data_IF_550566163655
#
_entry.id   IF_550566163655
#
_cell.length_a   1.000
_cell.length_b   1.000
_cell.length_c   1.000
_cell.angle_alpha   90.00
_cell.angle_beta   90.00
_cell.angle_gamma   90.00
#
_symmetry.space_group_name_H-M   'P 1'
#
loop_
_entity.id
_entity.type
_entity.pdbx_description
1 polymer ?
#
# COMPACT_ATOMS: atom_id res chain seq x y z
N UNK A 1 -29.21 -0.29 -23.07
CA UNK A 1 -27.71 -0.13 -23.66
C UNK A 1 -26.93 0.95 -22.38
N UNK A 2 -27.34 2.12 -22.31
CA UNK A 2 -26.20 2.98 -21.42
C UNK A 2 -26.29 2.63 -20.35
N UNK A 3 -26.69 1.77 -19.50
CA UNK A 3 -26.89 1.27 -17.85
C UNK A 3 -25.38 0.44 -17.95
N UNK A 4 -25.37 -0.80 -18.77
CA UNK A 4 -24.45 -1.74 -19.75
C UNK A 4 -22.94 -0.37 -19.78
N UNK A 5 -22.95 0.21 -20.23
CA UNK A 5 -21.72 1.04 -20.20
C UNK A 5 -20.78 2.09 -19.49
N UNK A 6 -21.98 2.33 -18.38
CA UNK A 6 -21.55 2.23 -17.24
C UNK A 6 -20.90 1.78 -16.40
N UNK A 7 -21.73 0.73 -15.91
CA UNK A 7 -21.04 -0.73 -15.15
C UNK A 7 -20.10 -1.16 -15.61
N UNK A 8 -19.54 -1.58 -16.69
CA UNK A 8 -18.54 -1.33 -17.64
C UNK A 8 -17.09 -0.33 -17.45
N UNK A 9 -17.69 0.89 -17.46
CA UNK A 9 -16.45 1.57 -17.23
C UNK A 9 -15.96 2.03 -15.37
N UNK A 10 -16.61 1.28 -14.76
CA UNK A 10 -16.54 1.52 -13.20
C UNK A 10 -15.63 0.40 -13.02
N UNK A 11 -15.41 -0.98 -13.79
CA UNK A 11 -14.73 -2.16 -13.46
C UNK A 11 -13.35 -1.67 -13.76
N UNK A 12 -13.80 -0.27 -15.00
CA UNK A 12 -12.03 -0.39 -15.34
C UNK A 12 -11.42 0.37 -14.36
N UNK A 13 -11.31 0.78 -13.89
CA UNK A 13 -10.82 1.81 -12.61
C UNK A 13 -10.12 1.23 -11.64
N UNK A 14 -10.72 -0.46 -11.22
CA UNK A 14 -10.13 -1.12 -10.14
C UNK A 14 -8.48 -1.42 -10.02
N UNK A 15 -7.99 -1.39 -11.21
CA UNK A 15 -6.80 -1.69 -11.90
C UNK A 15 -5.11 -1.14 -10.96
N UNK A 16 -5.31 -0.19 -9.78
CA UNK A 16 -4.21 0.21 -9.36
C UNK A 16 -3.37 -1.02 -8.32
N UNK A 17 -3.53 -2.25 -8.67
CA UNK A 17 -2.71 -3.31 -8.25
C UNK A 17 -1.22 -2.14 -7.20
N UNK A 18 -1.82 -1.88 -5.96
CA UNK A 18 -0.60 -1.41 -4.53
C UNK A 18 0.36 -2.84 -4.70
N UNK A 19 1.83 -2.82 -4.75
CA UNK A 19 2.76 -3.70 -4.81
C UNK A 19 3.38 -3.21 -3.60
N UNK A 20 3.79 -4.48 -3.03
CA UNK A 20 4.59 -5.36 -2.20
C UNK A 20 6.09 -4.98 -2.58
N UNK A 21 7.28 -4.56 -0.95
CA UNK A 21 8.11 -4.17 -1.46
C UNK A 21 8.72 -5.02 -0.51
N UNK A 22 8.90 -6.65 -0.97
CA UNK A 22 9.43 -7.84 0.00
C UNK A 22 10.93 -7.81 -0.54
N UNK A 23 11.58 -8.31 0.75
CA UNK A 23 12.49 -8.70 0.06
C UNK A 23 12.55 -10.42 -0.94
N UNK A 24 11.74 -10.64 -0.66
CA UNK A 24 11.87 -12.22 -1.75
C UNK A 24 10.98 -12.21 -2.73
N UNK A 25 9.96 -11.15 -2.94
CA UNK A 25 9.12 -11.15 -4.25
C UNK A 25 9.41 -10.20 -4.93
N UNK A 26 9.90 -10.33 -6.23
CA UNK A 26 10.37 -10.02 -7.75
C UNK A 26 9.15 -9.23 -8.06
N UNK A 27 8.88 -8.39 -8.94
CA UNK A 27 7.63 -7.85 -9.72
C UNK A 27 8.26 -8.14 -11.27
N UNK A 28 7.06 -8.54 -12.09
CA UNK A 28 7.94 -9.18 -13.55
C UNK A 28 9.06 -8.13 -14.51
N UNK A 29 8.65 -6.75 -14.25
CA UNK A 29 9.59 -5.92 -14.74
C UNK A 29 11.44 -5.89 -14.05
N UNK A 30 11.29 -6.52 -12.83
CA UNK A 30 12.66 -6.67 -11.95
C UNK A 30 13.29 -8.07 -12.25
N UNK A 31 12.88 -8.65 -13.16
CA UNK A 31 13.18 -10.36 -13.23
C UNK A 31 14.01 -9.63 -14.38
N UNK A 32 15.07 -10.75 -14.90
CA UNK A 32 15.87 -10.81 -16.20
C UNK A 32 16.60 -9.89 -16.12
N UNK A 33 16.53 -8.47 -15.16
CA UNK A 33 17.56 -7.73 -15.11
C UNK A 33 18.79 -7.73 -14.20
N UNK A 34 19.92 -7.23 -14.53
CA UNK A 34 21.09 -7.51 -13.38
C UNK A 34 21.28 -6.48 -12.13
N UNK A 35 21.77 -7.18 -11.08
CA UNK A 35 21.55 -6.51 -9.89
C UNK A 35 22.97 -5.85 -9.31
N UNK A 36 23.41 -4.99 -8.81
CA UNK A 36 24.22 -4.92 -8.18
C UNK A 36 24.19 -5.15 -6.34
N UNK A 37 25.11 -6.10 -6.23
CA UNK A 37 25.33 -6.74 -5.10
C UNK A 37 26.55 -6.01 -4.15
N UNK A 38 26.34 -5.61 -2.98
CA UNK A 38 26.92 -5.38 -2.09
C UNK A 38 27.24 -5.84 -0.76
N UNK A 39 27.75 -6.11 -0.18
CA UNK A 39 28.17 -6.83 1.27
C UNK A 39 28.15 -5.62 2.38
N UNK A 40 27.60 -5.98 3.50
CA UNK A 40 27.24 -5.48 4.19
C UNK A 40 27.09 -5.97 5.79
N UNK A 41 26.76 -5.38 7.22
CA UNK A 41 27.11 -5.83 8.32
C UNK A 41 25.87 -4.62 8.84
N UNK A 42 24.77 -5.96 9.45
CA UNK A 42 23.52 -4.89 10.08
C UNK A 42 24.27 -4.18 11.37
N UNK A 43 24.27 -2.85 11.16
CA UNK A 43 24.62 -2.23 12.56
C UNK A 43 23.16 -1.91 13.65
N UNK A 44 22.06 -1.62 13.03
CA UNK A 44 20.67 -1.86 13.90
C UNK A 44 19.67 -1.71 12.88
N UNK A 45 18.26 -2.69 13.60
CA UNK A 45 17.35 -2.92 13.05
C UNK A 45 15.95 -2.02 13.99
N UNK A 46 14.98 -1.44 13.34
CA UNK A 46 14.12 -0.96 13.92
C UNK A 46 13.00 -0.82 12.91
N UNK A 47 12.05 -1.58 13.82
CA UNK A 47 10.13 -1.37 13.25
C UNK A 47 10.04 -0.18 13.00
N UNK A 48 9.42 -0.14 12.08
CA UNK A 48 8.66 1.11 11.66
C UNK A 48 7.12 0.55 10.88
N UNK A 49 6.20 1.42 10.57
CA UNK A 49 5.19 1.41 10.12
C UNK A 49 5.35 1.83 8.27
N UNK A 50 5.14 1.13 6.94
CA UNK A 50 5.16 1.82 5.69
C UNK A 50 3.47 2.06 5.48
N UNK A 51 3.38 3.72 5.51
CA UNK A 51 2.09 3.67 4.83
C UNK A 51 2.18 4.46 3.39
N UNK A 52 1.45 3.16 2.65
CA UNK A 52 1.19 3.34 0.84
C UNK A 52 0.40 4.65 0.87
N UNK A 53 0.29 5.28 1.30
CA UNK A 53 -0.67 6.43 1.39
C UNK A 53 -2.16 6.10 1.09
N UNK A 54 -3.06 6.75 1.00
CA UNK A 54 -4.89 6.43 0.28
C UNK A 54 -4.56 6.53 -0.87
N UNK A 55 -5.07 6.38 -1.72
CA UNK A 55 -5.92 6.06 -3.43
C UNK A 55 -7.21 7.12 -3.58
N UNK A 56 -7.93 7.11 -2.19
CA UNK A 56 -9.22 7.47 -2.01
C UNK A 56 -10.41 6.49 -2.38
N UNK A 57 -9.74 5.31 -3.04
CA UNK A 57 -10.96 4.36 -3.41
C UNK A 57 -11.92 3.94 -1.98
N UNK A 58 -11.38 4.00 -0.72
CA UNK A 58 -12.17 3.50 -0.18
C UNK A 58 -13.12 4.44 0.47
N UNK A 59 -12.59 6.07 0.41
CA UNK A 59 -13.82 7.17 0.67
C UNK A 59 -14.72 6.97 -0.67
N UNK A 60 -14.51 7.05 -2.33
CA UNK A 60 -15.99 6.98 -3.34
C UNK A 60 -16.32 5.54 -3.05
N UNK A 61 -15.79 4.12 -2.49
CA UNK A 61 -16.87 3.25 -2.22
C UNK A 61 -17.92 3.81 -1.21
N UNK A 62 -16.68 4.08 -0.08
CA UNK A 62 -17.63 3.75 1.20
C UNK A 62 -18.94 5.40 0.72
N UNK A 63 -18.37 5.90 0.45
CA UNK A 63 -20.10 7.11 -0.26
C UNK A 63 -20.75 6.45 -1.07
N UNK A 64 -20.30 5.57 -2.21
CA UNK A 64 -21.44 4.91 -2.90
C UNK A 64 -22.23 4.00 -2.04
N UNK A 65 -21.83 3.03 -1.48
CA UNK A 65 -22.56 1.77 -0.49
C UNK A 65 -23.52 2.71 0.29
N UNK A 66 -22.16 4.03 1.26
CA UNK A 66 -23.67 4.54 2.35
C UNK A 66 -24.57 5.02 1.84
N UNK A 67 -24.38 6.10 0.51
CA UNK A 67 -25.60 6.93 0.16
C UNK A 67 -26.80 6.00 -0.79
N UNK A 68 -26.27 5.07 -1.19
CA UNK A 68 -27.27 3.64 -1.56
C UNK A 68 -27.86 3.31 -0.87
N UNK A 69 -27.12 3.04 0.42
CA UNK A 69 -28.11 1.68 1.26
C UNK A 69 -28.96 3.34 2.59
N UNK A 70 -28.48 4.43 2.69
CA UNK A 70 -29.33 4.98 3.06
C UNK A 70 -30.15 6.04 2.76
N UNK A 71 -30.50 6.46 1.08
CA UNK A 71 -31.13 7.10 0.68
C UNK A 71 -31.98 5.35 0.25
N UNK A 72 -32.27 4.05 -0.09
CA UNK A 72 -32.74 2.95 -0.22
C UNK A 72 -33.93 3.16 1.20
N UNK A 73 -33.20 3.27 2.47
CA UNK A 73 -33.94 3.00 3.65
C UNK A 73 -35.03 4.21 3.75
N UNK A 74 -35.00 5.23 3.43
CA UNK A 74 -35.97 6.63 3.88
C UNK A 74 -37.16 6.83 2.14
N UNK A 75 -36.96 5.50 1.90
CA UNK A 75 -38.02 5.69 1.20
C UNK A 75 -38.40 6.23 -0.51
N UNK A 76 -38.99 6.88 -0.66
CA UNK A 76 -39.00 7.99 -2.22
C UNK A 76 -39.29 9.50 -1.95
N UNK A 77 -38.81 10.30 -2.49
CA UNK A 77 -39.33 11.83 -2.77
C UNK A 77 -37.56 12.46 -2.15
N UNK A 78 -37.77 13.82 -1.55
CA UNK A 78 -36.76 14.75 -1.24
C UNK A 78 -35.62 14.13 -0.20
N UNK A 79 -36.87 13.33 0.91
CA UNK A 79 -36.08 12.64 1.77
C UNK A 79 -35.09 11.40 2.04
N UNK A 80 -35.59 11.05 0.67
CA UNK A 80 -34.37 9.93 0.29
C UNK A 80 -33.04 10.43 -0.25
N UNK A 81 -33.13 11.73 -0.98
CA UNK A 81 -32.32 12.47 -1.46
C UNK A 81 -31.35 13.05 -0.25
N UNK A 82 -31.77 13.56 0.81
CA UNK A 82 -30.82 13.72 2.18
C UNK A 82 -30.42 12.63 2.72
N UNK A 83 -31.13 11.88 2.98
CA UNK A 83 -30.74 10.86 3.37
C UNK A 83 -29.67 9.95 2.60
N UNK A 84 -29.62 9.93 1.38
CA UNK A 84 -28.30 9.39 0.69
C UNK A 84 -27.30 10.41 0.60
N UNK A 85 -27.56 11.12 0.77
CA UNK A 85 -25.91 12.23 0.98
C UNK A 85 -25.95 12.33 2.16
N UNK A 86 -26.40 12.20 3.07
CA UNK A 86 -25.91 11.93 4.71
C UNK A 86 -24.95 10.89 4.86
N UNK A 87 -25.68 9.94 4.10
CA UNK A 87 -25.17 8.45 3.91
C UNK A 87 -24.02 8.29 3.28
N UNK A 88 -23.49 9.05 2.11
CA UNK A 88 -22.28 9.14 1.45
C UNK A 88 -21.45 9.46 2.30
N UNK A 89 -21.88 10.95 3.09
CA UNK A 89 -20.73 11.35 3.84
C UNK A 89 -19.96 10.61 4.82
N UNK A 90 -21.41 9.63 5.60
CA UNK A 90 -20.29 8.96 6.84
C UNK A 90 -19.95 7.90 6.13
N UNK A 91 -20.53 7.24 4.96
CA UNK A 91 -19.49 6.10 4.27
C UNK A 91 -18.26 6.23 3.61
N UNK A 92 -18.65 7.47 3.22
CA UNK A 92 -16.81 8.03 2.73
C UNK A 92 -16.00 8.11 3.64
N UNK A 93 -16.10 9.24 5.33
CA UNK A 93 -15.18 8.67 6.07
C UNK A 93 -15.00 7.64 6.94
N UNK A 94 -15.89 6.47 7.04
CA UNK A 94 -15.63 5.17 7.20
C UNK A 94 -14.67 4.76 5.95
N UNK A 95 -14.93 4.50 5.20
CA UNK A 95 -14.74 3.79 3.52
C UNK A 95 -12.61 4.48 3.73
N UNK A 96 -12.77 5.95 4.20
CA UNK A 96 -11.29 6.28 4.29
C UNK A 96 -10.48 5.62 4.90
N UNK A 97 -10.81 5.53 6.25
CA UNK A 97 -10.51 4.65 7.62
C UNK A 97 -10.21 3.69 7.49
N UNK A 98 -10.97 2.59 6.94
CA UNK A 98 -10.86 1.82 5.87
C UNK A 98 -9.94 1.03 5.60
N UNK A 99 -9.49 2.11 4.24
CA UNK A 99 -8.40 2.16 3.32
C UNK A 99 -7.22 2.51 3.78
N UNK A 100 -6.92 3.77 5.18
CA UNK A 100 -5.79 3.61 5.26
C UNK A 100 -5.35 2.74 6.62
N UNK A 101 -6.14 1.92 7.13
CA UNK A 101 -5.92 0.83 8.11
C UNK A 101 -5.35 0.04 7.33
N UNK A 102 -5.69 -0.25 6.19
CA UNK A 102 -5.76 -1.95 5.30
C UNK A 102 -3.64 -1.24 4.44
N UNK A 103 -3.77 0.02 4.56
CA UNK A 103 -2.56 0.50 3.61
C UNK A 103 -1.15 0.27 4.41
N UNK A 104 -1.57 0.54 5.95
CA UNK A 104 -0.60 0.74 6.57
C UNK A 104 -0.32 -1.16 7.44
N UNK A 105 1.32 -0.75 6.84
CA UNK A 105 2.29 -2.35 7.26
C UNK A 105 3.25 -2.19 7.81
N UNK A 106 3.51 -3.17 8.88
CA UNK A 106 4.96 -3.48 9.48
C UNK A 106 5.98 -3.40 8.45
N UNK A 107 7.32 -2.55 8.43
CA UNK A 107 8.76 -2.73 8.02
C UNK A 107 9.55 -2.51 9.01
N UNK A 108 10.62 -2.71 8.61
CA UNK A 108 11.90 -2.84 9.26
C UNK A 108 12.96 -1.67 8.52
N UNK A 109 13.08 -0.79 9.20
CA UNK A 109 14.30 0.40 9.05
C UNK A 109 15.34 -0.34 9.83
N UNK A 110 16.80 -1.04 8.56
CA UNK A 110 17.76 -1.55 8.38
C UNK A 110 18.79 -0.39 8.35
N UNK A 111 19.43 -0.49 9.72
CA UNK A 111 20.99 0.29 9.19
C UNK A 111 21.62 -0.74 8.85
N UNK A 112 23.22 -0.48 8.03
CA UNK A 112 23.81 -1.32 7.88
C UNK A 112 25.27 -0.62 7.44
N UNK A 113 26.13 -1.35 7.93
CA UNK A 113 27.68 -0.25 7.83
C UNK A 113 28.45 -1.28 6.25
N UNK A 114 28.67 -0.42 4.99
CA UNK A 114 29.17 -1.48 4.43
C UNK A 114 30.62 -1.66 4.26
N UNK A 115 31.38 -2.13 3.60
CA UNK A 115 32.47 -2.47 3.66
C UNK A 115 34.07 -1.52 3.80
N UNK A 116 32.98 -0.36 3.04
CA UNK A 116 33.69 1.14 3.02
C UNK A 116 33.79 1.78 4.00
N UNK A 117 32.68 1.72 4.99
CA UNK A 117 32.48 2.31 6.15
C UNK A 117 31.60 2.93 6.27
N UNK A 118 31.07 3.36 5.00
CA UNK A 118 29.64 4.11 4.85
C UNK A 118 28.01 3.09 5.47
N UNK A 119 27.27 4.01 6.24
CA UNK A 119 26.02 3.76 6.69
C UNK A 119 25.07 4.24 5.78
N UNK A 120 24.50 3.09 5.81
CA UNK A 120 23.19 3.21 4.97
C UNK A 120 21.72 2.66 5.36
N UNK A 121 20.57 3.75 5.67
CA UNK A 121 19.22 2.84 6.10
C UNK A 121 18.62 2.55 5.27
N UNK A 122 18.25 1.57 5.38
CA UNK A 122 17.28 0.97 4.20
C UNK A 122 15.96 0.41 4.80
N UNK A 123 14.46 0.84 4.27
CA UNK A 123 13.24 0.25 4.84
C UNK A 123 12.72 -0.30 3.94
N UNK A 124 12.16 -1.58 4.53
CA UNK A 124 11.58 -2.92 3.44
C UNK A 124 10.45 -3.44 4.58
N UNK A 125 9.68 -4.33 3.44
CA UNK A 125 8.48 -4.83 4.23
C UNK A 125 9.06 -6.02 5.35
N UNK A 126 8.68 -6.26 6.84
CA UNK A 126 9.35 -7.10 8.16
C UNK A 126 8.43 -8.89 7.21
N UNK A 127 9.72 -8.79 6.43
CA UNK A 127 9.46 -10.31 5.74
C UNK A 127 10.83 -10.84 5.71
N UNK A 128 11.75 -10.63 6.93
CA UNK A 128 12.80 -11.11 7.25
C UNK A 128 13.11 -10.80 8.37
N UNK A 129 14.09 -11.65 9.46
CA UNK A 129 14.70 -11.21 10.64
C UNK A 129 16.02 -10.98 10.35
N UNK A 130 15.91 -9.51 10.58
CA UNK A 130 17.62 -9.27 11.07
C UNK A 130 18.04 -9.17 12.30
N UNK A 131 19.24 -8.94 12.57
CA UNK A 131 19.71 -8.62 14.27
C UNK A 131 21.44 -8.06 14.00
N UNK A 132 21.71 -7.33 14.55
CA UNK A 132 22.72 -6.75 14.98
C UNK A 132 24.07 -7.44 14.69
N UNK A 133 24.93 -7.41 13.90
CA UNK A 133 25.77 -7.94 13.63
C UNK A 133 26.27 -9.21 12.20
N UNK A 134 24.19 -9.29 11.72
CA UNK A 134 24.51 -10.54 10.27
C UNK A 134 25.24 -9.29 9.12
N UNK A 135 25.96 -10.59 9.01
CA UNK A 135 26.42 -10.11 7.02
C UNK A 135 25.27 -10.40 6.16
N UNK A 136 25.05 -9.21 5.61
CA UNK A 136 23.86 -9.33 4.65
C UNK A 136 24.48 -8.67 3.32
N UNK A 137 23.04 -8.97 2.14
CA UNK A 137 23.73 -8.36 0.72
C UNK A 137 22.68 -7.14 0.54
N UNK A 138 23.09 -5.96 0.01
CA UNK A 138 22.50 -5.10 -0.77
C UNK A 138 22.34 -5.24 -2.04
N UNK A 139 20.61 -5.56 -2.42
CA UNK A 139 20.69 -6.05 -3.92
C UNK A 139 20.15 -4.47 -4.17
N UNK A 140 20.49 -3.62 -5.33
CA UNK A 140 19.66 -2.21 -6.00
C UNK A 140 19.62 -2.57 -7.22
N UNK A 141 18.64 -2.33 -8.08
CA UNK A 141 18.49 -2.24 -9.14
C UNK A 141 17.50 -1.08 -9.25
N UNK A 142 17.62 -0.27 -10.69
CA UNK A 142 16.77 0.57 -10.87
C UNK A 142 15.93 1.44 -10.24
N UNK A 143 16.85 2.23 -8.92
CA UNK A 143 16.90 2.80 -8.25
C UNK A 143 16.15 2.16 -6.58
N UNK A 144 15.90 0.95 -6.68
CA UNK A 144 15.27 0.08 -5.15
C UNK A 144 16.52 -0.50 -5.16
N UNK A 145 17.03 -0.28 -3.74
CA UNK A 145 17.74 -1.30 -2.67
C UNK A 145 17.01 -2.48 -1.22
N UNK A 146 17.41 -3.02 -1.66
CA UNK A 146 16.52 -4.34 -0.29
C UNK A 146 17.91 -4.97 -0.14
N UNK A 147 17.47 -5.46 1.81
CA UNK A 147 18.44 -6.16 2.27
C UNK A 147 18.12 -7.58 2.04
N UNK A 148 18.93 -8.44 1.96
CA UNK A 148 18.64 -10.32 2.64
C UNK A 148 19.78 -10.78 2.73
N UNK A 149 19.69 -12.15 3.81
CA UNK A 149 20.88 -13.48 3.64
C UNK A 149 21.48 -13.54 2.24
#
# INVERSE_FOLDING_TARGET
MKKIVILSAVVALSACAVTPTSSNVYRTHQTQNEQIVRMATVESVREVLIDKGQSGVGTVAGAALGGIAAGSSVGQGNGALAAGIVGAVVGGIIGQKLEANANTRKGLEITVRMENGEFRAITQDADETFRAGDRVRLLSSAGVTRVTH
#
